data_IF_496400328985
#
_entry.id   IF_496400328985
#
_cell.length_a   1.000
_cell.length_b   1.000
_cell.length_c   1.000
_cell.angle_alpha   90.00
_cell.angle_beta   90.00
_cell.angle_gamma   90.00
#
_symmetry.space_group_name_H-M   'P 1'
#
loop_
_entity.id
_entity.type
_entity.pdbx_description
1 polymer ?
#
# COMPACT_ATOMS: atom_id res chain seq x y z
N UNK A 1 8.35 -23.06 -21.17
CA UNK A 1 8.42 -22.20 -22.08
C UNK A 1 8.08 -20.95 -21.75
N UNK A 2 8.37 -19.55 -21.13
CA UNK A 2 8.33 -18.48 -20.94
C UNK A 2 7.11 -17.92 -22.34
N UNK A 3 5.92 -17.51 -22.53
CA UNK A 3 5.13 -16.94 -23.47
C UNK A 3 4.70 -15.63 -23.24
N UNK A 4 4.21 -14.96 -22.30
CA UNK A 4 4.27 -13.63 -21.90
C UNK A 4 4.77 -13.19 -21.26
N UNK A 5 5.19 -11.98 -20.79
CA UNK A 5 5.48 -11.02 -19.47
C UNK A 5 4.61 -9.58 -19.38
N UNK A 6 3.97 -9.25 -18.40
CA UNK A 6 3.37 -8.29 -18.39
C UNK A 6 4.32 -6.91 -18.16
N UNK A 7 3.87 -5.81 -17.59
CA UNK A 7 4.66 -4.58 -17.39
C UNK A 7 4.47 -5.20 -15.88
N UNK A 8 5.33 -4.22 -14.77
CA UNK A 8 5.63 -4.21 -13.70
C UNK A 8 4.84 -3.31 -13.46
N UNK A 9 3.95 -3.95 -11.99
CA UNK A 9 2.74 -3.15 -11.44
C UNK A 9 3.36 -3.43 -9.84
N UNK A 10 3.14 -1.81 -9.44
CA UNK A 10 3.50 -1.32 -8.14
C UNK A 10 2.30 -2.34 -6.65
N UNK A 11 3.15 -2.73 -6.31
CA UNK A 11 1.98 -3.44 -4.68
C UNK A 11 2.63 -2.73 -3.52
N UNK A 12 1.42 -2.34 -3.39
CA UNK A 12 1.95 -1.37 -1.61
C UNK A 12 2.00 -2.26 -0.39
N UNK A 13 3.02 -2.16 0.01
CA UNK A 13 3.44 -3.19 1.03
C UNK A 13 3.24 -2.50 2.58
N UNK A 14 3.26 -1.15 2.50
CA UNK A 14 2.68 -0.23 3.66
C UNK A 14 2.06 1.01 3.41
N UNK A 15 0.90 1.70 3.91
CA UNK A 15 0.38 2.72 3.32
C UNK A 15 0.90 3.83 4.34
N UNK A 16 0.91 5.30 4.27
CA UNK A 16 1.57 6.21 5.10
C UNK A 16 0.29 7.17 4.84
N UNK A 17 -0.23 6.96 6.30
CA UNK A 17 -1.61 8.04 6.61
C UNK A 17 -0.96 9.35 7.39
N UNK A 18 -1.30 10.63 6.97
CA UNK A 18 -1.42 11.89 7.61
C UNK A 18 -2.21 12.40 8.09
N UNK A 19 -2.42 13.01 9.27
CA UNK A 19 -3.90 13.74 9.99
C UNK A 19 -3.88 15.08 9.05
N UNK A 20 -5.12 15.65 8.88
CA UNK A 20 -5.05 16.51 7.60
C UNK A 20 -5.56 18.15 8.91
N UNK A 21 -5.49 17.76 10.04
CA UNK A 21 -5.86 18.20 11.07
C UNK A 21 -4.01 19.13 12.07
N UNK A 22 -3.29 18.14 12.62
CA UNK A 22 -1.84 18.30 13.02
C UNK A 22 -0.56 18.04 12.30
N UNK A 23 -0.74 17.27 11.18
CA UNK A 23 0.04 16.69 10.75
C UNK A 23 0.89 15.32 10.73
N UNK A 24 -0.17 14.81 12.05
CA UNK A 24 0.95 13.88 12.52
C UNK A 24 0.63 12.39 11.54
N UNK A 25 1.73 11.80 10.91
CA UNK A 25 1.92 10.86 10.12
C UNK A 25 1.88 9.32 11.03
N UNK A 26 1.70 8.42 10.39
CA UNK A 26 1.44 7.25 10.73
C UNK A 26 1.80 6.19 9.44
N UNK A 27 2.53 5.08 9.51
CA UNK A 27 2.98 4.26 8.61
C UNK A 27 2.20 2.67 9.41
N UNK A 28 1.03 2.37 8.10
CA UNK A 28 0.80 1.27 8.45
C UNK A 28 1.10 -0.03 7.41
N UNK A 29 1.24 -1.02 7.86
CA UNK A 29 1.82 -2.46 7.21
C UNK A 29 0.77 -3.41 6.71
N UNK A 30 0.98 -3.59 5.22
CA UNK A 30 -0.49 -4.55 4.77
C UNK A 30 -0.36 -6.04 4.81
N UNK A 31 -1.29 -6.32 5.74
CA UNK A 31 -1.50 -7.91 6.20
C UNK A 31 -2.66 -8.41 5.17
N UNK A 32 -2.43 -9.31 4.43
CA UNK A 32 -3.00 -10.23 3.60
C UNK A 32 -3.49 -9.41 2.51
N UNK A 33 -3.61 -8.24 2.36
CA UNK A 33 -3.93 -7.32 1.19
C UNK A 33 -4.94 -6.32 1.67
N UNK A 34 -5.03 -6.21 3.14
CA UNK A 34 -6.16 -5.49 3.82
C UNK A 34 -4.89 -4.64 4.38
N UNK A 35 -5.52 -3.06 4.70
CA UNK A 35 -4.81 -2.09 4.70
C UNK A 35 -5.91 -1.62 6.11
N UNK A 36 -5.64 -1.62 7.08
CA UNK A 36 -6.26 -1.35 8.61
C UNK A 36 -6.07 0.52 8.61
N UNK A 37 -7.02 1.04 8.34
CA UNK A 37 -6.60 3.10 8.21
C UNK A 37 -6.94 3.25 10.04
N UNK A 38 -5.84 4.22 10.26
CA UNK A 38 -5.95 4.45 11.74
C UNK A 38 -7.05 5.63 11.95
N UNK A 39 -8.47 5.17 12.92
CA UNK A 39 -9.76 5.49 13.02
C UNK A 39 -9.47 7.00 14.05
N UNK A 40 -8.07 7.13 14.61
CA UNK A 40 -8.22 8.68 15.80
C UNK A 40 -6.48 8.77 16.03
N UNK A 41 -6.47 10.06 15.70
CA UNK A 41 -5.14 10.58 15.49
C UNK A 41 -4.43 10.79 16.95
N UNK A 42 -3.36 10.19 17.26
CA UNK A 42 -2.75 9.89 18.74
C UNK A 42 -2.10 11.08 19.36
N UNK A 43 -2.57 12.76 18.23
CA UNK A 43 -1.78 13.45 18.45
C UNK A 43 -2.70 14.98 18.69
N UNK A 44 -3.81 14.46 18.44
CA UNK A 44 -5.09 15.73 18.28
C UNK A 44 -6.25 14.93 18.45
N UNK A 45 -6.34 13.70 18.69
CA UNK A 45 -7.47 12.94 19.30
C UNK A 45 -8.52 12.89 18.17
N UNK A 46 -8.89 14.13 17.04
CA UNK A 46 -9.70 13.78 16.41
C UNK A 46 -10.01 11.94 15.40
N UNK A 47 -11.39 11.99 15.57
CA UNK A 47 -11.60 10.69 14.53
C UNK A 47 -11.33 10.98 13.50
N UNK A 48 -11.36 10.14 12.20
CA UNK A 48 -11.41 9.93 10.91
C UNK A 48 -11.08 11.13 10.31
N UNK A 49 -9.53 11.70 10.78
CA UNK A 49 -8.59 12.68 10.42
C UNK A 49 -7.51 12.38 9.54
N UNK A 50 -7.79 11.17 9.36
CA UNK A 50 -6.65 10.41 8.44
C UNK A 50 -6.50 10.65 7.28
N UNK A 51 -5.78 10.70 6.12
CA UNK A 51 -5.66 10.83 5.02
C UNK A 51 -4.57 9.61 4.37
N UNK A 52 -4.91 8.87 3.24
CA UNK A 52 -3.84 7.90 3.03
C UNK A 52 -2.71 8.95 1.42
N UNK A 53 -1.74 9.23 1.77
CA UNK A 53 -0.46 9.61 0.82
C UNK A 53 0.20 8.33 0.11
N UNK A 54 -0.31 8.17 -1.04
CA UNK A 54 0.17 6.90 -1.77
C UNK A 54 1.40 7.50 -2.23
N UNK A 55 1.78 9.09 -2.93
CA UNK A 55 2.83 8.81 -3.39
C UNK A 55 4.56 8.73 -1.89
N UNK A 56 3.43 8.61 -0.82
CA UNK A 56 4.85 8.10 0.39
C UNK A 56 4.77 7.09 0.93
N UNK A 57 3.61 6.33 0.50
CA UNK A 57 3.27 4.64 0.45
C UNK A 57 4.40 4.03 0.27
N UNK A 58 4.94 2.21 0.92
CA UNK A 58 6.34 1.92 0.33
C UNK A 58 5.45 0.98 -0.99
N UNK A 59 6.01 -0.11 -2.04
CA UNK A 59 5.75 -0.42 -2.78
C UNK A 59 6.39 -1.74 -3.25
N UNK A 60 6.51 -2.34 -3.95
CA UNK A 60 6.88 -3.50 -3.65
C UNK A 60 6.89 -3.76 -5.56
N UNK A 61 7.47 -4.32 -6.65
CA UNK A 61 7.52 -4.77 -7.90
C UNK A 61 6.60 -6.02 -8.17
N UNK A 62 5.72 -5.69 -8.98
CA UNK A 62 4.82 -7.09 -9.21
C UNK A 62 4.99 -7.43 -10.64
N UNK A 63 5.12 -8.60 -11.10
CA UNK A 63 4.93 -8.92 -12.27
C UNK A 63 4.32 -10.14 -12.92
N UNK A 64 3.48 -10.41 -13.80
CA UNK A 64 3.23 -11.85 -14.10
C UNK A 64 3.73 -12.47 -15.52
N UNK A 65 4.16 -13.36 -15.49
CA UNK A 65 5.16 -14.41 -16.12
C UNK A 65 4.20 -15.59 -16.61
N UNK A 66 3.21 -15.44 -17.94
CA UNK A 66 2.81 -16.81 -18.26
C UNK A 66 3.96 -17.81 -18.85
N UNK A 67 3.31 -18.91 -18.40
CA UNK A 67 4.90 -20.47 -18.76
C UNK A 67 3.51 -20.88 -19.55
N UNK A 68 4.06 -21.78 -20.55
CA UNK A 68 3.27 -23.18 -21.47
C UNK A 68 4.57 -24.43 -20.87
N UNK A 69 3.88 -25.42 -20.18
CA UNK A 69 4.90 -26.49 -19.65
C UNK A 69 5.20 -27.38 -21.06
N UNK A 70 6.02 -28.10 -21.35
CA UNK A 70 7.10 -28.67 -22.17
C UNK A 70 5.98 -29.87 -22.65
N UNK A 71 6.13 -30.73 -23.95
CA UNK A 71 4.80 -31.40 -24.30
C UNK A 71 5.75 -32.54 -23.89
#
# INVERSE_FOLDING_TARGET
MVIRSSLIMPEMRSAYFSCNLCGFHVQVEIDRGRIAEPTICTSCNTAHSFELIHNRSLFADKQFVKLQETP
#
